data_IF_107195106175
#
_entry.id   IF_107195106175
#
_cell.length_a   1.000
_cell.length_b   1.000
_cell.length_c   1.000
_cell.angle_alpha   90.00
_cell.angle_beta   90.00
_cell.angle_gamma   90.00
#
_symmetry.space_group_name_H-M   'P 1'
#
loop_
_entity.id
_entity.type
_entity.pdbx_description
1 polymer ?
#
# COMPACT_ATOMS: atom_id res chain seq x y z
N UNK A 1 44.02 -46.52 -19.37
CA UNK A 1 43.38 -45.85 -18.40
C UNK A 1 43.19 -44.72 -18.72
N UNK A 2 42.30 -44.19 -19.38
CA UNK A 2 41.69 -42.98 -19.46
C UNK A 2 41.16 -42.05 -18.31
N UNK A 3 41.67 -40.18 -18.43
CA UNK A 3 40.98 -40.26 -17.08
C UNK A 3 39.90 -39.36 -17.28
N UNK A 4 39.10 -39.63 -16.16
CA UNK A 4 37.66 -39.16 -16.43
C UNK A 4 37.70 -37.31 -16.50
N UNK A 5 37.19 -37.25 -18.30
CA UNK A 5 36.31 -35.93 -18.30
C UNK A 5 35.64 -35.29 -17.49
N UNK A 6 36.16 -34.54 -16.12
CA UNK A 6 35.18 -33.62 -15.23
C UNK A 6 35.11 -32.22 -15.72
N UNK A 7 34.54 -31.40 -16.87
CA UNK A 7 34.54 -30.11 -17.08
C UNK A 7 33.30 -30.35 -17.27
N UNK A 8 32.44 -30.14 -16.08
CA UNK A 8 31.37 -29.21 -16.34
C UNK A 8 31.40 -27.62 -15.85
N UNK A 9 31.42 -27.39 -17.15
CA UNK A 9 31.43 -25.93 -17.36
C UNK A 9 30.29 -25.50 -17.00
N UNK A 10 29.54 -24.49 -16.67
CA UNK A 10 29.02 -23.86 -16.31
C UNK A 10 28.25 -23.60 -17.45
N UNK A 11 26.86 -24.08 -17.87
CA UNK A 11 26.21 -23.43 -18.99
C UNK A 11 26.10 -22.39 -19.20
N UNK A 12 26.24 -21.68 -20.28
CA UNK A 12 25.69 -20.43 -20.75
C UNK A 12 24.55 -19.15 -20.36
N UNK A 13 23.80 -20.35 -19.62
CA UNK A 13 22.23 -20.26 -19.18
C UNK A 13 21.98 -20.50 -17.88
N UNK A 14 23.48 -20.35 -16.99
CA UNK A 14 23.84 -20.58 -15.78
C UNK A 14 24.45 -19.72 -15.73
N UNK A 15 25.46 -19.20 -16.68
CA UNK A 15 26.33 -18.15 -16.38
C UNK A 15 25.39 -16.84 -16.47
N UNK A 16 24.53 -16.82 -17.47
CA UNK A 16 23.14 -15.40 -17.64
C UNK A 16 22.81 -15.60 -16.53
N UNK A 17 22.08 -16.38 -16.23
CA UNK A 17 21.22 -16.52 -15.25
C UNK A 17 22.01 -15.80 -13.22
N UNK A 18 23.20 -16.07 -13.38
CA UNK A 18 24.18 -16.00 -12.17
C UNK A 18 24.98 -14.23 -12.61
N UNK A 19 24.55 -13.88 -13.47
CA UNK A 19 24.80 -12.69 -13.76
C UNK A 19 23.65 -11.36 -13.82
N UNK A 20 22.28 -12.40 -14.51
CA UNK A 20 20.87 -11.67 -14.33
C UNK A 20 20.66 -10.75 -13.18
N UNK A 21 20.73 -9.86 -13.24
CA UNK A 21 20.21 -8.68 -12.41
C UNK A 21 18.47 -8.58 -12.60
N UNK A 22 18.00 -8.84 -11.70
CA UNK A 22 16.50 -8.33 -11.96
C UNK A 22 16.51 -7.00 -11.33
N UNK A 23 15.71 -6.36 -12.55
CA UNK A 23 15.68 -4.99 -12.25
C UNK A 23 14.23 -4.58 -11.57
N UNK A 24 14.48 -3.80 -10.53
CA UNK A 24 12.90 -3.45 -9.63
C UNK A 24 12.46 -2.97 -9.98
N UNK A 25 11.91 -2.35 -11.64
CA UNK A 25 11.38 -1.72 -12.44
C UNK A 25 10.14 -3.16 -12.54
N UNK A 26 10.81 -4.51 -13.18
CA UNK A 26 9.64 -5.43 -13.46
C UNK A 26 8.96 -5.65 -12.77
N UNK A 27 9.06 -5.17 -11.19
CA UNK A 27 8.14 -5.26 -9.90
C UNK A 27 6.90 -4.64 -9.71
N UNK A 28 7.19 -3.31 -11.13
CA UNK A 28 6.19 -2.23 -10.56
C UNK A 28 4.88 -2.45 -11.28
N UNK A 29 3.92 -2.24 -10.81
CA UNK A 29 2.87 -2.46 -11.73
C UNK A 29 2.07 -1.83 -12.56
N UNK A 30 2.41 -0.72 -12.62
CA UNK A 30 2.00 -0.07 -13.83
C UNK A 30 2.96 -0.35 -15.46
N UNK A 31 1.90 -1.22 -16.08
CA UNK A 31 2.71 -1.48 -17.47
C UNK A 31 2.34 -0.48 -18.91
N UNK A 32 1.29 -0.30 -19.36
CA UNK A 32 0.79 0.43 -20.34
C UNK A 32 -0.58 1.57 -19.85
N UNK A 33 -0.68 2.55 -20.37
CA UNK A 33 -2.08 3.43 -20.15
C UNK A 33 -2.90 3.02 -21.63
N UNK A 34 -4.07 3.00 -21.15
CA UNK A 34 -5.22 2.84 -22.31
C UNK A 34 -6.06 4.06 -21.97
N UNK A 35 -6.19 4.87 -23.12
CA UNK A 35 -6.68 6.17 -23.37
C UNK A 35 -8.26 5.81 -23.55
N UNK A 36 -8.82 4.52 -24.16
CA UNK A 36 -10.75 4.29 -24.47
C UNK A 36 -10.85 4.37 -22.92
N UNK A 37 -10.28 3.34 -22.02
CA UNK A 37 -10.77 2.72 -20.77
C UNK A 37 -10.19 3.64 -19.85
N UNK A 38 -9.55 5.04 -19.80
CA UNK A 38 -8.76 5.38 -19.02
C UNK A 38 -7.67 4.81 -17.64
N UNK A 39 -7.73 3.58 -17.93
CA UNK A 39 -7.06 3.14 -17.39
C UNK A 39 -5.61 2.70 -17.37
N UNK A 40 -4.75 1.96 -16.23
CA UNK A 40 -3.47 1.37 -16.49
C UNK A 40 -3.79 -0.03 -16.71
N UNK A 41 -3.18 -0.47 -17.72
CA UNK A 41 -2.75 -2.32 -18.03
C UNK A 41 -1.66 -2.42 -16.87
N UNK A 42 -2.03 -3.57 -15.80
CA UNK A 42 -1.08 -3.84 -14.59
C UNK A 42 -0.74 -5.02 -15.24
N UNK A 43 0.96 -5.18 -14.61
CA UNK A 43 1.34 -6.81 -14.67
C UNK A 43 0.79 -8.26 -14.62
N UNK A 44 -0.32 -7.91 -13.80
CA UNK A 44 -1.04 -9.06 -13.54
C UNK A 44 -2.14 -9.45 -14.38
N UNK A 45 -2.22 -8.98 -15.65
CA UNK A 45 -3.70 -9.00 -16.32
C UNK A 45 -4.67 -8.30 -15.79
N UNK A 46 -4.39 -7.55 -15.32
CA UNK A 46 -5.76 -6.32 -14.48
C UNK A 46 -5.59 -4.56 -14.81
N UNK A 47 -6.84 -4.46 -14.99
CA UNK A 47 -7.25 -2.94 -15.08
C UNK A 47 -7.29 -2.00 -13.55
N UNK A 48 -6.41 -0.73 -13.60
CA UNK A 48 -6.25 0.28 -12.71
C UNK A 48 -6.71 0.99 -12.55
N UNK A 49 -7.71 1.71 -12.04
CA UNK A 49 -8.21 3.19 -12.00
C UNK A 49 -7.97 3.77 -10.92
N UNK A 50 -7.31 5.42 -11.41
CA UNK A 50 -7.01 5.94 -10.04
C UNK A 50 -7.82 7.48 -10.10
N UNK A 51 -8.20 7.72 -8.86
CA UNK A 51 -8.63 9.21 -9.05
C UNK A 51 -8.00 9.82 -7.42
N UNK A 52 -7.80 11.59 -7.20
CA UNK A 52 -7.30 12.23 -6.41
C UNK A 52 -8.95 12.62 -5.51
N UNK A 53 -8.89 12.42 -4.30
CA UNK A 53 -10.08 13.12 -3.52
C UNK A 53 -9.50 14.27 -2.58
N UNK A 54 -10.26 15.48 -2.16
CA UNK A 54 -9.97 16.38 -1.09
C UNK A 54 -9.96 15.31 0.17
N UNK A 55 -8.78 15.90 0.45
CA UNK A 55 -8.79 15.11 2.11
C UNK A 55 -9.10 15.74 3.21
N UNK A 56 -10.02 15.03 3.96
CA UNK A 56 -11.20 15.53 4.83
C UNK A 56 -10.20 15.88 6.36
N UNK A 57 -10.41 16.79 6.58
CA UNK A 57 -9.64 17.06 7.98
C UNK A 57 -10.18 16.05 8.94
N UNK A 58 -11.84 15.95 9.25
CA UNK A 58 -12.48 15.01 10.01
C UNK A 58 -14.08 13.96 9.13
N UNK A 59 -14.53 12.83 9.76
CA UNK A 59 -15.51 11.96 8.78
C UNK A 59 -16.51 12.99 9.62
N UNK A 60 -17.25 14.12 8.85
CA UNK A 60 -17.84 14.90 8.54
C UNK A 60 -18.94 13.73 8.47
N UNK A 61 -20.62 13.44 8.69
CA UNK A 61 -22.05 12.85 8.58
C UNK A 61 -21.65 12.81 6.71
N UNK A 62 -21.77 13.51 6.26
CA UNK A 62 -21.52 13.08 4.59
C UNK A 62 -20.29 12.15 3.91
N UNK A 63 -19.16 12.67 4.54
CA UNK A 63 -17.88 11.67 3.88
C UNK A 63 -18.34 10.35 4.47
N UNK A 64 -18.79 9.90 5.48
CA UNK A 64 -19.01 8.60 6.20
C UNK A 64 -20.07 8.34 5.19
N UNK A 65 -21.52 8.86 4.41
CA UNK A 65 -21.98 8.24 3.76
C UNK A 65 -21.38 8.17 2.39
N UNK A 66 -20.65 8.68 1.91
CA UNK A 66 -20.12 8.87 0.78
C UNK A 66 -19.51 7.62 0.46
N UNK A 67 -18.29 7.36 1.59
CA UNK A 67 -17.59 6.09 1.64
C UNK A 67 -18.28 4.73 1.96
N UNK A 68 -19.35 4.83 2.74
CA UNK A 68 -19.94 3.62 2.95
C UNK A 68 -21.07 3.41 1.77
N UNK A 69 -21.45 4.52 0.54
CA UNK A 69 -21.79 4.21 -0.72
C UNK A 69 -20.79 3.90 -1.30
N UNK A 70 -19.91 4.29 -1.19
CA UNK A 70 -18.83 3.26 -2.25
C UNK A 70 -18.27 1.92 -1.71
N UNK A 71 -17.81 1.59 -0.54
CA UNK A 71 -18.32 0.36 -0.28
C UNK A 71 -19.74 -0.54 -0.41
N UNK A 72 -20.58 -0.09 -0.66
CA UNK A 72 -22.01 -0.75 -0.85
C UNK A 72 -21.90 -1.26 -2.29
N UNK A 73 -20.93 -0.06 -3.32
CA UNK A 73 -21.36 -0.99 -4.96
C UNK A 73 -20.99 -2.00 -4.85
N UNK A 74 -21.52 -2.75 -5.55
CA UNK A 74 -21.40 -4.19 -6.32
C UNK A 74 -20.20 -4.35 -7.45
N UNK A 75 -18.95 -4.11 -6.94
CA UNK A 75 -17.74 -4.81 -7.29
C UNK A 75 -17.76 -5.97 -8.17
N UNK A 76 -16.98 -5.95 -9.09
CA UNK A 76 -16.40 -7.94 -9.45
C UNK A 76 -15.82 -8.49 -8.58
N UNK A 77 -15.62 -9.57 -8.40
CA UNK A 77 -14.76 -10.52 -7.60
C UNK A 77 -13.56 -10.69 -7.75
N UNK A 78 -12.83 -10.38 -7.02
CA UNK A 78 -11.38 -9.82 -6.78
C UNK A 78 -11.10 -8.72 -7.19
N UNK A 79 -11.57 -7.94 -7.36
CA UNK A 79 -11.67 -6.08 -7.17
C UNK A 79 -10.94 -5.58 -5.85
N UNK A 80 -10.04 -4.98 -6.01
CA UNK A 80 -9.09 -4.05 -5.02
C UNK A 80 -9.07 -2.72 -4.94
N UNK A 81 -9.87 -2.25 -4.19
CA UNK A 81 -9.82 -0.62 -3.71
C UNK A 81 -8.53 -0.12 -2.58
N UNK A 82 -7.82 0.54 -2.99
CA UNK A 82 -6.93 1.20 -1.97
C UNK A 82 -7.25 2.64 -2.06
N UNK A 83 -6.72 2.93 -0.97
CA UNK A 83 -7.22 4.27 -0.15
C UNK A 83 -5.34 4.79 0.27
N UNK A 84 -5.13 5.75 -0.32
CA UNK A 84 -3.78 6.41 -0.35
C UNK A 84 -3.79 7.88 0.46
N UNK A 85 -3.00 8.05 1.69
CA UNK A 85 -3.12 9.30 2.13
C UNK A 85 -1.66 9.41 2.26
N UNK A 86 -1.15 10.95 1.88
CA UNK A 86 0.33 10.71 1.90
C UNK A 86 0.57 12.15 2.30
N UNK A 87 1.02 12.39 3.29
CA UNK A 87 1.86 13.19 4.36
C UNK A 87 2.42 13.99 3.20
N UNK A 88 2.31 14.74 1.87
CA UNK A 88 3.42 15.25 1.01
C UNK A 88 4.45 16.22 1.63
N UNK A 89 5.37 16.48 1.62
CA UNK A 89 6.38 17.01 2.19
C UNK A 89 6.39 19.01 0.95
N UNK A 90 6.06 18.43 -0.24
CA UNK A 90 6.29 19.17 -1.27
C UNK A 90 4.58 20.38 -0.95
N UNK A 91 4.97 21.40 -0.91
CA UNK A 91 3.78 22.29 -0.32
C UNK A 91 3.68 23.56 -1.56
N UNK A 92 4.69 23.77 -1.98
CA UNK A 92 5.03 24.82 -3.35
C UNK A 92 3.67 25.25 -4.15
N UNK A 93 3.40 24.24 -4.64
CA UNK A 93 2.41 24.11 -5.44
C UNK A 93 0.75 24.80 -4.91
N UNK A 94 0.98 24.67 -3.74
CA UNK A 94 -0.38 25.00 -2.89
C UNK A 94 -0.19 26.09 -2.34
N UNK A 95 1.17 27.04 -2.58
CA UNK A 95 1.70 27.82 -1.53
C UNK A 95 1.24 29.14 -3.24
N UNK A 96 1.93 28.44 -4.03
CA UNK A 96 1.98 29.46 -5.66
C UNK A 96 0.74 29.81 -5.69
N UNK A 97 -0.30 28.59 -5.48
CA UNK A 97 -1.78 28.78 -6.28
C UNK A 97 -2.43 29.89 -4.73
N UNK A 98 -1.86 29.54 -3.91
CA UNK A 98 -2.31 30.62 -2.88
C UNK A 98 -1.97 32.42 -3.20
N UNK A 99 -0.59 32.25 -3.67
CA UNK A 99 -0.08 33.40 -4.13
C UNK A 99 -1.04 34.53 -5.29
N UNK A 100 -1.43 33.23 -6.01
CA UNK A 100 -2.33 33.55 -7.69
C UNK A 100 -3.79 33.96 -7.35
N UNK A 101 -4.00 33.16 -6.25
CA UNK A 101 -5.59 33.99 -5.87
C UNK A 101 -5.29 35.22 -5.43
N UNK A 102 -4.28 36.20 -5.00
CA UNK A 102 -4.19 37.06 -4.69
C UNK A 102 -3.89 38.62 -5.75
N UNK A 103 -5.07 38.48 -6.25
CA UNK A 103 -5.29 39.28 -7.42
C UNK A 103 -5.46 41.03 -7.35
N UNK A 104 -5.33 41.17 -6.36
CA UNK A 104 -5.35 42.74 -5.82
C UNK A 104 -4.08 43.55 -5.46
N UNK A 105 -3.72 44.51 -6.21
CA UNK A 105 -2.64 45.22 -6.43
C UNK A 105 -2.56 45.95 -5.54
N UNK A 106 -2.64 45.58 -4.12
CA UNK A 106 -1.99 46.26 -2.75
C UNK A 106 -0.63 46.33 -2.16
N UNK A 107 0.02 46.71 -2.08
CA UNK A 107 1.43 46.73 -1.46
C UNK A 107 1.99 45.70 -0.11
N UNK A 108 0.79 46.46 0.53
CA UNK A 108 0.92 45.37 2.28
C UNK A 108 -0.27 44.18 1.41
N UNK A 109 -0.85 44.30 1.37
CA UNK A 109 -1.59 42.47 0.92
C UNK A 109 -1.06 41.66 0.31
N UNK A 110 0.12 42.07 -0.46
CA UNK A 110 1.30 41.37 -1.63
C UNK A 110 2.37 41.03 -0.47
N UNK A 111 2.64 41.99 0.35
CA UNK A 111 3.67 42.03 1.14
C UNK A 111 3.19 40.93 2.33
N UNK A 112 2.53 40.87 2.79
CA UNK A 112 2.01 39.78 3.73
C UNK A 112 1.70 38.75 2.66
N UNK A 113 0.91 38.40 2.03
CA UNK A 113 1.30 37.01 1.25
C UNK A 113 2.63 36.15 0.96
N UNK A 114 3.36 37.08 0.51
CA UNK A 114 4.71 36.60 0.13
C UNK A 114 5.57 36.30 1.44
N UNK A 115 4.89 36.92 2.67
CA UNK A 115 5.63 36.65 4.00
C UNK A 115 4.80 35.31 4.48
N UNK A 116 3.73 35.19 4.07
CA UNK A 116 3.23 33.92 4.54
C UNK A 116 3.01 32.65 3.90
N UNK A 117 3.60 32.63 2.60
CA UNK A 117 4.17 31.95 1.73
C UNK A 117 5.36 31.49 2.05
N UNK A 118 6.63 32.43 2.07
CA UNK A 118 7.99 32.21 2.59
C UNK A 118 7.79 31.35 4.28
N UNK A 119 6.91 32.29 4.86
CA UNK A 119 7.04 30.93 6.45
C UNK A 119 6.53 29.85 6.58
N UNK A 120 5.47 29.24 5.21
CA UNK A 120 4.95 28.37 5.60
C UNK A 120 6.10 26.76 4.62
N UNK A 121 6.37 28.04 3.49
CA UNK A 121 7.71 27.41 2.79
C UNK A 121 9.02 26.48 3.83
N UNK A 122 9.83 27.72 4.62
CA UNK A 122 10.65 27.09 5.72
C UNK A 122 10.08 26.02 6.98
N UNK A 123 8.89 26.30 6.87
CA UNK A 123 8.27 25.09 7.67
C UNK A 123 8.33 24.05 7.49
N UNK A 124 8.55 23.53 6.33
CA UNK A 124 8.69 22.26 5.44
C UNK A 124 9.29 21.02 6.72
N UNK A 125 10.18 21.15 7.09
CA UNK A 125 11.15 20.63 8.04
C UNK A 125 10.54 20.87 9.63
N UNK A 126 9.60 21.93 9.80
CA UNK A 126 9.40 22.11 11.50
C UNK A 126 9.05 23.60 11.36
N UNK A 127 7.78 23.44 12.25
CA UNK A 127 7.66 25.18 12.35
C UNK A 127 7.99 25.54 13.55
N UNK A 128 8.95 26.19 14.38
CA UNK A 128 9.00 26.63 15.92
C UNK A 128 7.92 27.07 16.76
N UNK A 129 7.06 27.59 15.76
CA UNK A 129 5.56 27.51 16.63
C UNK A 129 5.01 26.48 17.00
N UNK A 130 4.74 25.89 16.09
CA UNK A 130 4.09 24.29 16.17
C UNK A 130 5.01 22.89 16.77
N UNK A 131 5.87 23.53 17.55
CA UNK A 131 7.65 22.96 18.44
C UNK A 131 7.71 21.39 17.33
N UNK A 132 7.95 22.35 15.68
CA UNK A 132 9.03 21.61 15.21
C UNK A 132 7.84 20.40 14.40
N UNK A 133 6.62 20.71 13.74
CA UNK A 133 5.72 19.79 13.25
C UNK A 133 5.87 20.54 12.15
N UNK A 134 6.18 19.67 10.77
CA UNK A 134 6.29 20.41 9.72
C UNK A 134 4.94 20.61 9.03
N UNK A 135 4.91 21.25 8.09
CA UNK A 135 4.06 21.57 7.33
C UNK A 135 4.43 21.03 6.08
N UNK A 136 2.63 20.52 5.81
CA UNK A 136 2.91 19.23 4.35
C UNK A 136 1.38 19.61 3.91
N UNK A 137 1.62 19.07 2.46
CA UNK A 137 0.41 18.96 1.78
C UNK A 137 -0.63 17.45 1.72
N UNK A 138 -1.56 17.40 2.35
CA UNK A 138 -2.40 16.17 2.35
C UNK A 138 -2.86 15.52 0.96
N UNK A 139 -2.63 14.17 0.73
CA UNK A 139 -3.09 14.34 -0.48
C UNK A 139 -3.89 13.07 -0.39
N UNK A 140 -4.86 13.03 -1.04
CA UNK A 140 -5.77 11.27 -0.98
C UNK A 140 -5.95 11.14 -1.68
N UNK A 141 -5.00 9.70 -2.34
CA UNK A 141 -5.95 8.96 -3.72
C UNK A 141 -6.45 7.61 -3.43
N UNK A 142 -7.41 7.50 -4.33
CA UNK A 142 -7.89 6.49 -4.11
C UNK A 142 -7.40 5.70 -5.76
N UNK A 143 -7.58 4.49 -5.56
CA UNK A 143 -7.09 3.54 -6.75
C UNK A 143 -8.35 2.43 -6.69
N UNK A 144 -8.20 1.66 -7.78
CA UNK A 144 -9.51 0.57 -7.65
C UNK A 144 -9.04 0.10 -8.91
N UNK A 145 -8.72 -1.67 -8.84
CA UNK A 145 -8.19 -2.64 -9.28
C UNK A 145 -9.11 -3.67 -10.04
N UNK A 146 -9.20 -4.14 -11.08
CA UNK A 146 -10.45 -4.97 -11.61
C UNK A 146 -9.86 -6.03 -12.63
N UNK A 147 -9.62 -7.29 -12.78
CA UNK A 147 -9.63 -8.32 -13.50
C UNK A 147 -9.74 -7.62 -15.05
N UNK A 148 -11.28 -6.91 -15.20
CA UNK A 148 -11.50 -6.58 -16.46
C UNK A 148 -11.60 -4.93 -16.29
N UNK A 149 -11.88 -4.07 -17.47
CA UNK A 149 -11.58 -2.89 -17.31
C UNK A 149 -13.20 -2.70 -16.48
N UNK A 150 -13.29 -1.45 -15.74
CA UNK A 150 -14.33 -1.18 -15.39
C UNK A 150 -15.29 -0.18 -16.34
N UNK A 151 -16.98 -0.85 -16.48
CA UNK A 151 -17.96 -0.13 -16.75
C UNK A 151 -17.90 1.17 -16.92
N UNK A 152 -18.38 2.17 -17.97
CA UNK A 152 -18.63 2.86 -17.58
C UNK A 152 -19.61 3.64 -16.64
N UNK A 153 -20.75 2.58 -16.64
CA UNK A 153 -21.93 2.81 -15.43
C UNK A 153 -21.42 2.23 -13.70
N UNK A 154 -20.41 1.57 -13.67
CA UNK A 154 -19.58 1.52 -12.30
C UNK A 154 -18.75 2.40 -12.11
N UNK A 155 -18.04 3.41 -12.87
CA UNK A 155 -17.17 3.87 -12.87
C UNK A 155 -17.79 5.25 -12.21
N UNK A 156 -19.02 5.81 -13.25
CA UNK A 156 -19.79 6.96 -13.13
C UNK A 156 -20.34 6.96 -11.42
N UNK A 157 -20.83 5.83 -11.48
CA UNK A 157 -21.16 5.16 -9.66
C UNK A 157 -20.61 5.72 -8.86
N UNK A 158 -19.17 5.37 -9.15
CA UNK A 158 -18.02 5.71 -7.92
C UNK A 158 -17.67 6.87 -8.35
N UNK A 159 -17.78 7.70 -9.05
CA UNK A 159 -18.00 9.36 -9.01
C UNK A 159 -19.24 10.19 -8.44
N UNK A 160 -20.08 9.27 -8.45
CA UNK A 160 -21.26 10.29 -8.18
C UNK A 160 -21.44 10.08 -6.69
N UNK A 161 -20.92 8.65 -6.34
CA UNK A 161 -21.06 8.92 -4.79
C UNK A 161 -19.85 9.09 -3.63
N UNK A 162 -18.44 9.90 -4.65
CA UNK A 162 -17.47 10.63 -4.19
C UNK A 162 -17.57 12.23 -4.81
N UNK A 163 -18.52 12.43 -5.49
CA UNK A 163 -18.76 14.44 -5.70
C UNK A 163 -18.62 15.33 -4.49
N UNK A 164 -19.03 14.52 -3.40
CA UNK A 164 -19.26 15.45 -2.41
C UNK A 164 -17.85 16.11 -1.37
N UNK A 165 -16.74 14.84 -2.17
CA UNK A 165 -15.37 14.70 -1.92
C UNK A 165 -14.01 15.54 -2.88
N UNK A 166 -14.96 16.20 -3.77
CA UNK A 166 -13.72 17.14 -4.90
C UNK A 166 -13.30 15.60 -5.36
N UNK A 167 -13.86 14.71 -6.57
CA UNK A 167 -13.67 13.59 -6.76
C UNK A 167 -13.19 13.92 -8.18
N UNK A 168 -11.60 13.37 -8.27
CA UNK A 168 -11.31 13.89 -9.41
C UNK A 168 -10.47 12.82 -10.39
N UNK A 169 -10.34 12.33 -11.92
CA UNK A 169 -10.02 11.55 -12.84
C UNK A 169 -8.30 11.77 -12.46
N UNK A 170 -7.46 11.02 -12.31
CA UNK A 170 -6.06 11.29 -11.83
C UNK A 170 -5.19 10.90 -13.46
N UNK A 171 -4.86 12.04 -14.21
CA UNK A 171 -4.19 11.79 -15.26
C UNK A 171 -3.07 11.17 -14.94
N UNK A 172 -2.50 10.51 -16.41
CA UNK A 172 -1.44 8.75 -16.27
C UNK A 172 0.09 9.95 -15.80
N UNK A 173 0.05 11.10 -16.32
CA UNK A 173 1.51 11.84 -15.73
C UNK A 173 1.64 12.08 -14.15
N UNK A 174 0.08 12.24 -13.74
CA UNK A 174 0.02 12.55 -12.57
C UNK A 174 0.31 11.42 -11.34
N UNK A 175 0.17 10.36 -12.02
CA UNK A 175 0.20 9.01 -11.46
C UNK A 175 1.72 8.81 -11.57
N UNK A 176 2.52 8.86 -12.32
CA UNK A 176 3.46 8.19 -12.92
C UNK A 176 4.57 9.00 -12.04
N UNK A 177 4.14 10.71 -12.18
CA UNK A 177 5.22 11.00 -10.88
C UNK A 177 4.72 11.07 -9.65
N UNK A 178 3.47 10.58 -9.49
CA UNK A 178 3.36 9.60 -7.98
C UNK A 178 4.91 9.18 -7.53
N UNK A 179 4.93 7.95 -8.26
CA UNK A 179 5.56 6.71 -8.20
C UNK A 179 6.65 7.02 -8.47
N UNK A 180 7.57 8.08 -9.06
CA UNK A 180 8.51 8.74 -9.39
C UNK A 180 8.95 9.23 -7.75
N UNK A 181 7.89 10.04 -7.39
CA UNK A 181 8.49 10.96 -5.79
C UNK A 181 8.78 9.16 -5.17
N UNK A 182 8.13 8.61 -5.11
CA UNK A 182 8.00 7.62 -4.28
C UNK A 182 9.15 6.75 -4.74
N UNK A 183 9.87 6.59 -5.36
CA UNK A 183 11.17 5.52 -5.76
C UNK A 183 12.02 5.73 -5.63
N UNK A 184 12.52 7.45 -5.97
CA UNK A 184 13.08 8.58 -6.24
C UNK A 184 13.86 9.56 -5.55
N UNK A 185 12.72 9.88 -4.69
CA UNK A 185 13.08 10.72 -3.33
C UNK A 185 11.47 11.48 -3.09
N UNK A 186 11.07 11.70 -1.73
CA UNK A 186 9.89 12.29 -2.20
C UNK A 186 9.41 13.61 -1.34
N UNK A 187 11.23 13.98 -0.83
CA UNK A 187 11.44 15.53 -0.88
C UNK A 187 11.60 16.66 -2.14
N UNK A 188 11.61 16.09 -3.37
CA UNK A 188 12.22 16.48 -4.22
C UNK A 188 10.89 16.30 -5.50
N UNK A 189 10.98 17.62 -6.30
CA UNK A 189 9.45 17.05 -7.30
C UNK A 189 10.37 15.99 -8.45
N UNK A 190 9.59 15.18 -8.99
CA UNK A 190 9.40 14.29 -10.29
C UNK A 190 9.21 14.26 -11.28
N UNK A 191 9.04 15.43 -12.71
CA UNK A 191 8.66 14.94 -13.54
C UNK A 191 7.41 14.24 -13.82
N UNK A 192 6.63 13.86 -14.18
CA UNK A 192 5.43 12.58 -14.92
C UNK A 192 5.93 12.57 -16.38
N UNK A 193 7.46 12.13 -16.54
CA UNK A 193 7.62 11.76 -17.79
C UNK A 193 7.06 10.34 -18.18
N UNK A 194 6.25 10.46 -19.09
CA UNK A 194 4.96 9.56 -19.51
C UNK A 194 5.47 9.26 -21.28
N UNK A 195 5.95 8.56 -21.60
CA UNK A 195 5.48 7.96 -23.09
C UNK A 195 4.47 7.02 -23.08
N UNK A 196 3.40 6.95 -23.53
CA UNK A 196 2.10 6.70 -23.82
C UNK A 196 2.22 5.49 -24.24
N UNK A 197 3.41 4.96 -25.71
CA UNK A 197 3.45 4.09 -25.81
C UNK A 197 3.05 4.34 -27.77
N UNK A 198 2.46 5.39 -27.63
CA UNK A 198 2.52 6.05 -29.35
C UNK A 198 3.57 6.53 -30.17
N UNK A 199 4.99 6.71 -29.04
CA UNK A 199 6.06 6.58 -29.90
C UNK A 199 6.47 4.89 -30.35
N UNK A 200 6.82 5.36 -31.05
CA UNK A 200 7.56 3.91 -31.25
C UNK A 200 8.74 3.45 -31.12
N UNK A 201 8.46 2.06 -29.90
CA UNK A 201 10.08 2.12 -29.17
C UNK A 201 10.29 2.60 -27.21
N UNK A 202 9.34 2.67 -27.10
CA UNK A 202 8.84 3.59 -25.78
C UNK A 202 8.99 2.22 -25.18
N UNK A 203 10.00 2.68 -23.57
CA UNK A 203 9.87 1.47 -22.78
C UNK A 203 8.29 1.71 -22.22
N UNK A 204 8.14 0.32 -21.23
CA UNK A 204 6.95 0.20 -20.62
C UNK A 204 7.05 1.39 -19.39
N UNK A 205 5.63 1.66 -19.04
CA UNK A 205 5.68 2.54 -18.04
C UNK A 205 6.93 2.39 -16.74
N UNK A 206 6.12 1.50 -16.15
CA UNK A 206 7.26 0.66 -14.78
C UNK A 206 8.55 0.76 -14.89
N UNK A 207 9.06 0.90 -16.52
CA UNK A 207 10.64 1.30 -16.64
C UNK A 207 11.01 2.85 -17.08
N UNK A 208 10.21 3.75 -16.81
CA UNK A 208 10.12 4.78 -16.67
C UNK A 208 10.34 5.38 -15.25
N UNK A 209 9.55 4.90 -14.39
CA UNK A 209 9.11 5.15 -13.31
C UNK A 209 10.60 5.35 -12.18
N UNK A 210 11.90 4.36 -12.25
CA UNK A 210 13.08 4.06 -11.31
C UNK A 210 14.19 4.40 -12.03
N UNK A 211 14.65 5.66 -11.45
CA UNK A 211 15.66 6.30 -12.12
C UNK A 211 16.74 5.74 -11.84
N UNK A 212 17.75 5.64 -13.27
CA UNK A 212 19.05 4.91 -13.34
C UNK A 212 20.28 5.61 -12.49
N UNK A 213 20.70 5.18 -10.98
CA UNK A 213 21.28 5.44 -10.36
C UNK A 213 21.37 5.56 -8.98
N UNK A 214 19.60 5.89 -8.27
CA UNK A 214 19.35 5.66 -6.78
C UNK A 214 20.36 3.58 -6.62
N UNK A 215 20.49 3.20 -5.11
CA UNK A 215 21.29 2.22 -5.00
C UNK A 215 19.63 1.67 -4.24
N UNK A 216 18.84 0.92 -4.91
CA UNK A 216 17.67 0.31 -4.01
C UNK A 216 17.99 -0.97 -3.46
N UNK A 217 18.27 -0.98 -2.15
CA UNK A 217 18.99 -2.40 -1.28
C UNK A 217 18.01 -2.27 -0.10
N UNK A 218 17.76 -3.32 0.26
CA UNK A 218 16.55 -4.00 1.30
C UNK A 218 17.77 -4.84 1.77
N UNK A 219 18.04 -3.85 3.32
CA UNK A 219 18.62 -4.70 4.46
C UNK A 219 17.60 -4.58 5.45
N UNK A 220 17.30 -5.92 5.76
CA UNK A 220 16.43 -6.22 7.22
C UNK A 220 14.98 -5.80 6.95
N UNK A 221 14.72 -4.72 7.64
CA UNK A 221 13.21 -4.22 7.40
C UNK A 221 13.61 -2.70 7.36
N UNK A 222 14.49 -2.11 6.46
CA UNK A 222 14.80 -1.04 5.79
C UNK A 222 14.89 -1.16 4.02
N UNK A 223 14.51 0.12 4.07
CA UNK A 223 14.92 -0.16 1.79
C UNK A 223 15.51 1.22 1.83
N UNK A 224 16.41 1.30 1.05
CA UNK A 224 17.08 2.58 0.67
C UNK A 224 16.88 2.78 -0.66
N UNK A 225 15.88 3.60 -1.38
CA UNK A 225 15.23 4.43 -2.26
C UNK A 225 16.21 5.27 -2.62
N UNK A 226 17.26 5.36 -3.48
CA UNK A 226 18.29 6.58 -3.51
C UNK A 226 18.48 7.38 -2.39
N UNK A 227 17.96 8.52 -2.30
CA UNK A 227 18.76 9.56 -1.16
C UNK A 227 17.58 9.46 -0.09
N UNK A 228 16.92 8.56 0.38
CA UNK A 228 15.73 8.45 1.43
C UNK A 228 15.80 6.49 1.78
N UNK A 229 15.43 6.85 2.74
CA UNK A 229 15.48 5.42 3.46
C UNK A 229 13.53 4.93 3.95
N UNK A 230 13.32 4.22 3.38
CA UNK A 230 11.36 4.04 4.00
C UNK A 230 12.10 2.50 5.18
N UNK A 231 10.60 2.93 5.53
CA UNK A 231 10.27 1.53 6.38
C UNK A 231 8.50 1.31 6.32
N UNK A 232 8.12 -0.02 6.74
CA UNK A 232 6.97 -0.35 6.55
C UNK A 232 6.67 -1.03 8.24
N UNK A 233 5.80 -0.32 8.22
CA UNK A 233 4.74 -0.56 9.05
C UNK A 233 3.42 -1.29 8.96
N UNK A 234 3.15 -2.81 9.17
CA UNK A 234 1.70 -3.73 9.20
C UNK A 234 0.77 -3.78 10.58
N UNK A 235 0.01 -4.05 10.81
CA UNK A 235 -0.63 -4.61 12.44
C UNK A 235 -0.49 -5.97 11.87
N UNK A 236 0.25 -6.56 12.85
CA UNK A 236 -0.02 -7.92 13.02
C UNK A 236 -1.46 -8.73 13.49
N UNK A 237 -2.22 -8.05 14.30
CA UNK A 237 -3.25 -8.30 14.43
C UNK A 237 -4.27 -6.69 14.21
N UNK A 238 -5.47 -6.77 13.52
CA UNK A 238 -6.06 -5.28 13.67
C UNK A 238 -6.86 -5.30 15.28
N UNK A 239 -7.38 -4.32 15.39
CA UNK A 239 -8.06 -3.89 16.35
C UNK A 239 -9.52 -4.04 16.22
N UNK A 240 -9.96 -4.38 17.25
CA UNK A 240 -11.32 -5.54 17.59
C UNK A 240 -12.61 -4.94 16.98
N UNK A 241 -12.47 -3.52 17.49
CA UNK A 241 -13.13 -1.85 17.02
C UNK A 241 -12.38 -0.66 16.52
N UNK A 242 -12.61 0.08 15.92
CA UNK A 242 -12.21 1.00 15.04
C UNK A 242 -13.15 2.59 15.44
N UNK A 243 -12.78 3.75 16.34
CA UNK A 243 -14.11 4.71 16.17
C UNK A 243 -13.32 5.70 14.85
N UNK A 244 -13.93 6.49 14.35
CA UNK A 244 -13.39 7.40 13.65
C UNK A 244 -12.58 8.58 13.82
N UNK A 245 -12.51 9.17 15.66
CA UNK A 245 -11.75 9.74 16.29
C UNK A 245 -10.51 8.60 16.58
N UNK A 246 -10.61 7.44 16.69
CA UNK A 246 -9.50 6.64 17.20
C UNK A 246 -8.54 6.58 15.20
N UNK A 247 -9.40 6.56 14.44
CA UNK A 247 -8.57 5.95 13.24
C UNK A 247 -8.01 7.71 12.82
N UNK A 248 -8.21 9.13 12.67
CA UNK A 248 -7.76 9.98 12.94
C UNK A 248 -6.07 10.29 13.78
N UNK A 249 -6.28 9.63 14.84
CA UNK A 249 -5.47 9.02 16.05
C UNK A 249 -4.21 8.64 15.61
N UNK A 250 -4.23 7.65 14.17
CA UNK A 250 -3.36 6.26 13.64
C UNK A 250 -2.60 7.71 12.62
N UNK A 251 -2.99 8.76 12.51
CA UNK A 251 -1.87 9.64 11.32
C UNK A 251 -1.09 10.47 12.48
N UNK A 252 -1.94 10.83 13.61
CA UNK A 252 -0.93 11.89 14.33
C UNK A 252 -1.73 12.38 15.38
N UNK A 253 -1.56 13.63 16.29
CA UNK A 253 -2.36 13.88 17.23
C UNK A 253 -3.71 15.07 16.45
N UNK A 254 -4.57 15.23 17.32
CA UNK A 254 -5.75 15.60 16.64
C UNK A 254 -6.00 17.45 17.69
N UNK A 255 -5.14 16.98 19.19
CA UNK A 255 -5.83 17.76 20.03
C UNK A 255 -5.01 18.93 20.47
N UNK A 256 -4.48 19.47 19.15
CA UNK A 256 -2.99 20.54 19.25
C UNK A 256 -2.27 19.92 20.36
N UNK A 257 -1.77 21.25 21.23
CA UNK A 257 -0.31 21.12 22.22
C UNK A 257 -0.28 20.10 23.15
N UNK A 258 -1.38 19.48 23.08
CA UNK A 258 -1.51 18.10 24.27
C UNK A 258 -1.08 16.98 23.35
N UNK A 259 -0.86 17.21 22.36
CA UNK A 259 -1.06 15.88 21.23
C UNK A 259 0.11 15.98 20.11
N UNK A 260 1.26 17.25 20.30
CA UNK A 260 1.97 18.18 19.56
C UNK A 260 3.20 16.68 19.45
N UNK A 261 3.10 16.61 20.88
CA UNK A 261 4.31 15.05 20.30
C UNK A 261 3.93 13.83 19.97
N UNK A 262 2.72 13.57 19.38
CA UNK A 262 1.91 12.57 19.05
C UNK A 262 1.70 12.49 17.40
N UNK A 263 2.81 13.50 16.80
CA UNK A 263 3.20 13.90 15.48
C UNK A 263 3.84 12.71 14.91
N UNK A 264 3.80 12.68 13.40
CA UNK A 264 4.87 11.89 12.75
C UNK A 264 5.58 12.69 12.39
N UNK A 265 6.89 12.96 12.69
CA UNK A 265 7.55 14.27 12.20
C UNK A 265 8.29 13.77 10.60
N UNK A 266 8.27 13.26 9.99
CA UNK A 266 8.12 13.49 8.82
C UNK A 266 7.62 12.54 7.51
N UNK A 267 7.55 12.52 6.44
CA UNK A 267 6.79 12.67 5.33
C UNK A 267 6.52 10.77 5.36
N UNK A 268 5.02 10.51 5.17
CA UNK A 268 4.70 9.33 5.48
C UNK A 268 3.07 8.85 4.60
N UNK A 269 3.34 7.34 3.79
CA UNK A 269 2.13 7.24 3.01
C UNK A 269 1.35 5.90 3.69
N UNK A 270 0.16 6.50 4.34
CA UNK A 270 -0.87 5.52 4.45
C UNK A 270 -1.80 4.83 3.51
N UNK A 271 -1.80 3.58 3.63
CA UNK A 271 -2.56 2.71 2.77
C UNK A 271 -3.84 1.99 3.50
N UNK A 272 -5.09 1.66 2.68
CA UNK A 272 -6.00 0.82 2.96
C UNK A 272 -6.30 0.39 1.97
N UNK A 273 -5.55 -0.87 2.63
CA UNK A 273 -6.13 -2.21 1.06
C UNK A 273 -7.63 -2.26 1.36
N UNK A 274 -8.49 -2.55 0.53
CA UNK A 274 -9.94 -3.33 0.82
C UNK A 274 -10.11 -4.66 -0.18
N UNK A 275 -10.02 -5.48 0.27
CA UNK A 275 -10.46 -6.62 -0.53
C UNK A 275 -11.70 -7.18 -0.75
N UNK A 276 -11.93 -7.42 -2.01
CA UNK A 276 -13.55 -7.99 -2.36
C UNK A 276 -13.20 -9.07 -2.75
N UNK A 277 -13.08 -9.86 -1.84
CA UNK A 277 -12.85 -10.76 -2.21
C UNK A 277 -13.13 -12.46 -1.04
N UNK A 278 -14.46 -11.62 -0.49
CA UNK A 278 -14.90 -13.01 0.51
C UNK A 278 -16.54 -13.24 -0.25
N UNK A 279 -16.69 -14.40 -0.34
CA UNK A 279 -18.62 -14.88 -0.46
C UNK A 279 -18.57 -15.32 1.02
N UNK A 280 -19.89 -15.02 1.47
CA UNK A 280 -20.31 -15.40 2.55
C UNK A 280 -20.38 -17.17 2.56
N UNK A 281 -20.42 -18.39 1.81
CA UNK A 281 -20.10 -19.22 1.82
C UNK A 281 -18.56 -19.25 2.18
N UNK A 282 -17.41 -18.53 2.20
CA UNK A 282 -16.30 -18.65 2.65
C UNK A 282 -16.24 -18.53 4.40
N UNK A 283 -16.54 -17.50 4.48
CA UNK A 283 -16.98 -17.59 6.16
C UNK A 283 -18.32 -18.66 6.83
N UNK A 284 -18.82 -18.88 5.60
CA UNK A 284 -20.05 -20.02 6.66
C UNK A 284 -18.85 -21.71 6.45
N UNK A 285 -18.32 -21.67 5.88
CA UNK A 285 -17.20 -22.75 5.55
C UNK A 285 -15.71 -22.80 7.08
N UNK A 286 -15.86 -21.62 7.03
CA UNK A 286 -14.65 -21.64 8.18
C UNK A 286 -15.29 -21.29 9.64
N UNK A 287 -16.41 -21.28 9.49
CA UNK A 287 -17.71 -21.41 10.85
C UNK A 287 -17.75 -22.68 10.89
N UNK A 288 -18.24 -23.31 10.33
CA UNK A 288 -18.35 -24.83 10.62
C UNK A 288 -17.54 -25.74 10.82
N UNK A 289 -16.05 -25.49 10.43
CA UNK A 289 -14.72 -25.90 10.65
C UNK A 289 -14.19 -25.72 11.55
N UNK A 290 -14.45 -24.67 12.12
CA UNK A 290 -13.98 -23.84 13.69
C UNK A 290 -14.92 -24.14 14.95
N UNK A 291 -16.34 -24.83 14.50
CA UNK A 291 -17.22 -24.75 15.22
C UNK A 291 -17.49 -26.29 15.51
N UNK A 292 -16.74 -27.11 14.14
CA UNK A 292 -16.45 -28.58 14.46
C UNK A 292 -14.88 -28.96 15.54
N UNK A 293 -14.33 -28.00 15.52
CA UNK A 293 -13.04 -28.03 16.64
C UNK A 293 -13.40 -27.89 17.78
N UNK A 294 -14.07 -28.39 18.51
CA UNK A 294 -14.18 -28.42 19.91
C UNK A 294 -12.77 -28.35 20.25
N UNK A 295 -11.45 -27.68 20.98
CA UNK A 295 -10.01 -28.08 21.31
C UNK A 295 -10.52 -28.31 22.83
N UNK A 296 -10.10 -28.71 23.43
CA UNK A 296 -9.48 -28.73 24.91
C UNK A 296 -8.20 -28.17 25.52
N UNK A 297 -8.35 -27.69 26.66
CA UNK A 297 -7.19 -27.27 27.10
C UNK A 297 -6.76 -25.48 26.79
N UNK A 298 -5.62 -25.02 26.88
CA UNK A 298 -5.27 -24.23 27.45
C UNK A 298 -5.39 -22.84 25.74
N UNK A 299 -5.71 -23.65 24.79
CA UNK A 299 -6.04 -23.52 23.07
C UNK A 299 -7.31 -23.08 23.27
N UNK A 300 -8.28 -24.01 24.44
CA UNK A 300 -9.63 -23.59 24.12
C UNK A 300 -10.38 -22.01 24.83
N UNK A 301 -9.51 -21.02 24.79
CA UNK A 301 -10.03 -19.97 24.81
C UNK A 301 -9.59 -18.75 24.34
N UNK A 302 -8.80 -19.00 23.59
CA UNK A 302 -8.25 -18.80 21.89
C UNK A 302 -9.21 -18.87 21.09
N UNK A 303 -9.70 -20.51 20.62
CA UNK A 303 -10.70 -20.83 19.81
C UNK A 303 -12.37 -20.58 20.26
N UNK A 304 -12.22 -20.56 21.51
CA UNK A 304 -14.05 -19.52 21.99
C UNK A 304 -14.01 -18.28 21.89
N UNK A 305 -12.97 -17.71 21.58
CA UNK A 305 -13.34 -16.23 21.16
C UNK A 305 -13.30 -15.83 19.62
N UNK A 306 -12.64 -17.10 19.01
CA UNK A 306 -12.75 -17.22 17.78
C UNK A 306 -14.02 -17.49 17.01
N UNK A 307 -14.97 -18.37 17.74
CA UNK A 307 -16.15 -19.08 17.77
C UNK A 307 -17.38 -17.61 18.04
N UNK A 308 -17.37 -17.21 18.66
CA UNK A 308 -17.54 -16.07 19.45
C UNK A 308 -17.68 -14.74 18.64
N UNK A 309 -16.21 -14.54 18.21
CA UNK A 309 -16.59 -13.67 16.42
C UNK A 309 -16.98 -14.21 15.60
N UNK A 310 -17.14 -15.42 14.92
CA UNK A 310 -17.44 -16.19 13.78
C UNK A 310 -18.85 -15.66 14.20
N UNK A 311 -19.71 -15.72 15.64
CA UNK A 311 -20.99 -15.99 15.58
C UNK A 311 -21.72 -14.57 15.26
N UNK A 312 -20.74 -13.97 16.03
CA UNK A 312 -21.02 -12.06 15.55
C UNK A 312 -21.25 -11.72 13.94
N UNK A 313 -20.21 -12.67 13.31
CA UNK A 313 -20.01 -12.15 11.52
C UNK A 313 -21.30 -12.62 11.09
N UNK A 314 -21.22 -14.22 11.27
CA UNK A 314 -22.92 -14.88 11.09
C UNK A 314 -24.02 -14.08 11.43
N UNK A 315 -24.32 -13.67 12.49
CA UNK A 315 -25.60 -12.73 12.84
C UNK A 315 -25.76 -11.49 11.87
N UNK A 316 -24.26 -10.84 11.62
CA UNK A 316 -24.47 -9.50 10.94
C UNK A 316 -24.00 -10.02 9.38
N UNK A 317 -23.78 -10.95 8.73
CA UNK A 317 -23.98 -11.67 7.89
C UNK A 317 -25.51 -11.56 6.92
N UNK A 318 -26.38 -11.08 7.51
CA UNK A 318 -27.48 -11.26 6.39
C UNK A 318 -27.52 -9.69 5.75
N UNK A 319 -27.09 -8.46 7.06
CA UNK A 319 -27.81 -7.09 7.21
C UNK A 319 -26.27 -6.16 6.70
N UNK A 320 -25.41 -7.10 6.20
CA UNK A 320 -23.86 -5.75 6.51
C UNK A 320 -22.78 -6.58 5.34
N UNK A 321 -22.39 -5.68 4.43
CA UNK A 321 -20.49 -6.31 3.65
C UNK A 321 -19.46 -6.86 4.46
N UNK A 322 -19.05 -7.76 4.60
CA UNK A 322 -17.64 -7.99 5.33
C UNK A 322 -16.36 -7.70 3.85
N UNK A 323 -16.09 -7.11 4.33
CA UNK A 323 -14.36 -6.82 3.70
C UNK A 323 -13.16 -6.92 4.12
N UNK A 324 -12.21 -7.53 3.50
CA UNK A 324 -11.36 -7.73 4.15
C UNK A 324 -9.98 -6.43 4.24
N UNK A 325 -10.00 -5.92 5.14
CA UNK A 325 -8.91 -4.46 5.36
C UNK A 325 -7.33 -4.81 5.84
N UNK A 326 -6.69 -4.37 4.82
CA UNK A 326 -5.17 -4.14 5.46
C UNK A 326 -4.60 -2.86 5.44
N UNK A 327 -4.40 -2.27 6.72
CA UNK A 327 -3.95 -1.19 6.32
C UNK A 327 -2.17 -1.10 6.31
N UNK A 328 -1.45 0.03 6.13
CA UNK A 328 -0.14 -0.25 6.21
C UNK A 328 0.43 0.95 5.76
N UNK A 329 1.51 1.43 6.69
CA UNK A 329 1.71 2.50 6.96
C UNK A 329 3.28 2.69 6.25
N UNK A 330 4.33 3.57 5.47
CA UNK A 330 5.25 3.90 4.91
C UNK A 330 5.89 5.28 5.70
N UNK A 331 6.75 5.17 6.08
CA UNK A 331 7.46 6.38 6.74
C UNK A 331 8.90 6.41 5.85
N UNK A 332 9.11 7.76 5.04
CA UNK A 332 10.75 8.15 4.77
C UNK A 332 11.22 8.88 5.53
N UNK A 333 12.77 8.66 5.75
CA UNK A 333 13.42 9.32 6.47
C UNK A 333 14.51 9.53 5.86
N UNK A 334 15.05 10.71 5.88
CA UNK A 334 16.42 11.20 4.72
C UNK A 334 18.02 10.22 5.35
N UNK A 335 17.56 9.55 6.29
CA UNK A 335 18.55 8.62 6.78
C UNK A 335 18.34 7.57 7.84
N UNK A 336 18.83 6.33 7.67
CA UNK A 336 18.84 5.23 8.76
C UNK A 336 17.96 5.53 10.43
N UNK A 337 18.48 6.68 10.71
CA UNK A 337 18.04 7.02 12.03
C UNK A 337 16.95 7.64 12.46
N UNK A 338 17.07 8.64 11.46
CA UNK A 338 15.27 9.89 10.99
C UNK A 338 14.51 8.55 10.77
N UNK A 339 14.90 7.79 9.92
CA UNK A 339 13.43 6.69 9.62
C UNK A 339 13.53 5.72 10.68
N UNK A 340 14.30 5.66 10.91
CA UNK A 340 14.17 4.77 12.67
C UNK A 340 12.88 5.22 13.90
N UNK A 341 13.26 6.89 13.75
CA UNK A 341 12.67 7.18 14.79
C UNK A 341 11.12 7.42 14.17
N UNK A 342 11.01 7.76 12.83
CA UNK A 342 10.12 8.29 12.18
C UNK A 342 8.99 7.04 12.69
N UNK A 343 9.43 5.42 12.19
CA UNK A 343 8.92 4.13 12.50
C UNK A 343 8.81 3.84 13.69
N UNK A 344 9.36 4.34 14.99
CA UNK A 344 8.95 4.34 15.77
C UNK A 344 7.98 4.55 16.44
N UNK A 345 7.73 6.44 16.20
CA UNK A 345 6.84 6.79 16.77
C UNK A 345 5.74 6.79 16.03
N UNK A 346 5.62 6.27 14.67
CA UNK A 346 4.00 5.62 14.30
C UNK A 346 4.12 4.49 15.13
N UNK A 347 4.65 3.87 14.80
CA UNK A 347 4.24 2.58 15.78
C UNK A 347 4.12 2.63 17.56
N UNK A 348 4.67 3.86 18.24
CA UNK A 348 3.95 4.05 19.53
C UNK A 348 2.07 4.39 19.22
N UNK A 349 2.02 5.61 18.77
CA UNK A 349 0.68 6.30 17.81
C UNK A 349 -0.26 4.70 17.80
N UNK A 350 0.39 3.91 16.73
CA UNK A 350 -0.83 2.60 16.68
C UNK A 350 -1.02 1.85 17.98
N UNK A 351 -0.08 1.56 19.11
CA UNK A 351 0.05 0.55 19.94
C UNK A 351 -0.43 1.47 21.31
N UNK A 352 -0.28 2.83 21.13
CA UNK A 352 -0.47 3.87 22.95
C UNK A 352 -2.37 3.82 22.58
N UNK A 353 -2.95 3.10 21.70
CA UNK A 353 -4.73 3.33 21.99
C UNK A 353 -5.24 2.31 22.91
N UNK A 354 -6.45 2.53 23.43
CA UNK A 354 -6.17 1.55 24.35
C UNK A 354 -7.00 0.26 23.97
N UNK A 355 -7.27 0.42 22.75
CA UNK A 355 -7.54 -1.21 21.80
C UNK A 355 -6.31 -1.46 20.54
N UNK A 356 -5.26 -1.59 21.63
CA UNK A 356 -3.69 -1.22 20.22
C UNK A 356 -3.82 -2.18 19.36
N UNK A 357 -3.52 -1.67 18.08
CA UNK A 357 -3.10 -2.33 17.03
C UNK A 357 -1.51 -3.00 17.35
N UNK A 358 -1.55 -4.34 17.22
CA UNK A 358 -0.12 -5.08 17.39
C UNK A 358 0.74 -4.86 16.09
N UNK A 359 1.50 -3.75 16.38
CA UNK A 359 2.41 -3.17 15.46
C UNK A 359 3.98 -4.25 15.02
N UNK A 360 3.92 -4.88 13.78
CA UNK A 360 4.95 -5.62 12.79
C UNK A 360 5.75 -4.54 11.83
N UNK A 361 7.00 -4.47 12.31
CA UNK A 361 7.78 -4.27 11.01
C UNK A 361 8.01 -5.07 10.45
N UNK A 362 8.06 -4.89 8.71
CA UNK A 362 8.43 -6.23 7.82
C UNK A 362 9.57 -6.08 7.68
N UNK A 363 9.86 -7.41 7.53
CA UNK A 363 11.35 -7.66 6.85
C UNK A 363 10.73 -8.33 4.99
N UNK A 364 11.43 -7.04 4.64
CA UNK A 364 11.04 -7.03 3.29
C UNK A 364 11.35 -7.90 2.62
N UNK A 365 12.40 -8.69 2.61
CA UNK A 365 13.12 -9.75 2.18
C UNK A 365 11.85 -10.71 1.35
N UNK A 366 10.87 -10.84 2.11
CA UNK A 366 9.76 -11.97 1.52
C UNK A 366 8.73 -11.32 1.21
N UNK A 367 8.57 -10.14 0.68
CA UNK A 367 7.54 -9.38 -0.57
C UNK A 367 7.82 -8.04 -0.39
N UNK A 368 8.62 -7.85 -1.94
CA UNK A 368 8.09 -5.81 -2.46
C UNK A 368 7.59 -5.64 -2.00
N UNK A 369 6.80 -5.46 -1.11
CA UNK A 369 5.35 -5.03 -0.64
C UNK A 369 5.52 -3.04 -0.95
N UNK A 370 6.29 -2.22 -1.06
CA UNK A 370 6.22 -1.41 -1.79
C UNK A 370 5.69 -0.96 -3.58
N UNK A 371 6.02 -2.21 -3.96
CA UNK A 371 5.72 -2.47 -5.13
C UNK A 371 4.33 -3.01 -5.46
N UNK A 372 4.17 -3.59 -4.45
CA UNK A 372 2.72 -4.41 -4.86
C UNK A 372 1.42 -2.90 -3.78
N UNK A 373 1.88 -2.11 -3.43
CA UNK A 373 1.47 -1.20 -2.61
C UNK A 373 0.30 -0.10 -3.45
N UNK A 374 0.54 -0.15 -4.29
CA UNK A 374 -0.07 0.98 -5.35
C UNK A 374 -0.96 0.69 -5.73
N UNK A 375 -0.69 -0.58 -6.87
CA UNK A 375 -1.42 -1.10 -7.85
C UNK A 375 -1.11 -3.07 -7.48
N UNK A 376 -1.16 -4.02 -6.70
CA UNK A 376 -0.83 -4.92 -7.27
C UNK A 376 -2.20 -6.09 -6.03
N UNK A 377 -2.60 -6.84 -6.95
CA UNK A 377 -2.99 -8.33 -5.83
C UNK A 377 -2.03 -8.38 -5.14
N UNK A 378 -2.33 -8.75 -4.02
CA UNK A 378 -1.28 -9.53 -2.88
C UNK A 378 -1.64 -10.95 -3.60
N UNK A 379 -1.04 -11.33 -4.86
CA UNK A 379 -0.80 -13.18 -5.09
C UNK A 379 -0.78 -13.71 -4.20
N UNK A 380 0.18 -13.36 -3.07
CA UNK A 380 0.90 -13.89 -1.77
C UNK A 380 -0.20 -14.27 -0.88
N UNK A 381 -1.50 -13.58 -0.69
CA UNK A 381 -2.07 -13.80 0.58
C UNK A 381 -2.66 -15.25 -0.09
N UNK A 382 -2.35 -16.09 -0.68
CA UNK A 382 -2.76 -16.95 -1.03
C UNK A 382 -1.64 -18.01 -0.58
N UNK A 383 -0.60 -18.20 0.20
CA UNK A 383 0.27 -18.98 1.15
C UNK A 383 -0.18 -18.94 2.56
N UNK A 384 -0.46 -17.90 3.19
CA UNK A 384 -0.46 -18.22 4.80
C UNK A 384 -2.26 -18.59 4.52
N UNK A 385 -2.49 -19.95 4.22
CA UNK A 385 -3.29 -20.64 4.79
C UNK A 385 -2.13 -20.76 6.24
N UNK A 386 -2.88 -20.84 7.44
CA UNK A 386 -2.54 -21.04 8.52
C UNK A 386 -2.85 -22.83 8.62
N UNK A 387 -2.11 -23.77 7.78
CA UNK A 387 -1.71 -24.97 7.38
C UNK A 387 -0.56 -24.87 8.69
N UNK A 388 -0.01 -24.47 9.76
CA UNK A 388 0.98 -25.13 10.59
C UNK A 388 -0.17 -25.71 11.88
N UNK A 389 -0.47 -26.93 11.35
CA UNK A 389 -1.08 -28.12 12.41
C UNK A 389 0.52 -28.61 12.22
N UNK A 390 1.01 -28.83 13.77
CA UNK A 390 2.27 -29.27 13.79
C UNK A 390 1.50 -30.67 13.55
N UNK A 391 1.70 -31.54 13.17
CA UNK A 391 0.89 -33.10 12.70
C UNK A 391 2.22 -33.64 13.71
N UNK A 392 1.46 -33.99 14.54
CA UNK A 392 2.33 -34.46 16.21
C UNK A 392 2.75 -36.01 15.18
N UNK A 393 3.79 -36.06 15.36
CA UNK A 393 4.93 -37.07 15.05
C UNK A 393 5.58 -37.25 16.66
N UNK A 394 5.12 -38.25 17.81
CA UNK A 394 5.55 -38.91 18.65
C UNK A 394 6.92 -39.74 18.12
N UNK A 395 7.97 -39.33 18.88
CA UNK A 395 9.39 -40.14 18.80
C UNK A 395 10.71 -39.70 17.96
N UNK A 396 11.72 -39.67 18.96
CA UNK A 396 13.52 -40.11 18.33
C UNK A 396 13.66 -39.50 17.37
N UNK A 397 14.10 -38.19 17.56
CA UNK A 397 15.91 -38.24 17.82
C UNK A 397 16.63 -38.13 16.17
N UNK A 398 17.18 -37.17 16.26
CA UNK A 398 17.70 -37.11 14.46
C UNK A 398 17.56 -35.40 14.13
N UNK A 399 18.87 -34.53 13.74
CA UNK A 399 19.16 -33.72 12.69
C UNK A 399 19.11 -33.79 11.19
N UNK A 400 18.67 -33.34 10.51
CA UNK A 400 18.88 -33.27 8.74
C UNK A 400 19.19 -31.84 9.06
N UNK A 401 20.09 -31.58 7.95
CA UNK A 401 20.17 -31.05 7.54
C UNK A 401 19.34 -30.23 6.13
N UNK A 402 18.89 -29.35 5.13
CA UNK A 402 18.27 -28.87 4.22
C UNK A 402 18.95 -29.01 2.86
N UNK A 403 18.80 -29.78 2.33
CA UNK A 403 18.81 -30.10 1.02
C UNK A 403 17.55 -29.50 0.33
N UNK A 404 17.58 -29.17 -0.58
CA UNK A 404 15.61 -28.60 -1.37
C UNK A 404 15.80 -29.55 -2.65
N UNK A 405 14.93 -30.35 -2.88
CA UNK A 405 14.31 -30.92 -3.70
C UNK A 405 13.93 -30.23 -5.22
N UNK A 406 15.33 -30.43 -6.48
CA UNK A 406 14.81 -30.18 -7.90
C UNK A 406 13.72 -30.97 -8.42
N UNK A 407 13.19 -31.03 -9.34
CA UNK A 407 12.05 -31.08 -10.12
C UNK A 407 10.89 -31.99 -9.96
N UNK A 408 9.79 -30.97 -10.75
CA UNK A 408 8.68 -31.73 -10.97
C UNK A 408 7.95 -30.72 -12.36
N UNK A 409 8.11 -30.77 -13.28
CA UNK A 409 7.32 -30.18 -14.82
C UNK A 409 7.65 -31.45 -15.72
N UNK A 410 7.18 -32.26 -15.80
CA UNK A 410 6.81 -33.05 -17.02
C UNK A 410 5.39 -32.90 -17.44
N UNK A 411 5.57 -32.46 -18.55
CA UNK A 411 5.14 -31.72 -19.91
C UNK A 411 3.73 -32.23 -19.88
N UNK A 412 2.62 -31.41 -20.25
CA UNK A 412 1.09 -32.32 -21.04
C UNK A 412 1.18 -31.58 -22.24
N UNK A 413 0.81 -32.35 -23.24
CA UNK A 413 0.55 -31.48 -24.70
C UNK A 413 -0.81 -31.38 -24.72
N UNK A 414 -1.05 -30.98 -25.86
CA UNK A 414 -2.46 -30.16 -26.35
C UNK A 414 -2.57 -31.35 -26.92
N UNK A 415 -4.42 -31.85 -27.11
CA UNK A 415 -5.14 -32.89 -27.62
C UNK A 415 -5.23 -32.38 -29.23
N UNK A 416 -4.80 -33.66 -29.91
CA UNK A 416 -5.64 -33.23 -31.32
C UNK A 416 -6.69 -34.71 -31.68
N UNK A 417 -8.13 -33.70 -31.67
CA UNK A 417 -9.09 -34.89 -31.91
C UNK A 417 -8.96 -35.42 -33.43
N UNK A 418 -9.33 -36.67 -33.30
CA UNK A 418 -10.02 -37.31 -34.10
C UNK A 418 -10.41 -38.72 -33.58
#
# INVERSE_FOLDING_TARGET
MSPPASSSGLSYARLRNAVRRDSFSDYLPLVAWDDETEAFLCIDDTWGHAWELVPTAYMFGHVQSALQGLLNIHFPDGTVLQLHTFADPLIDDALDAFLDLKTRDDPLIQASARRAHAYLSEGRHGLKALHGIPVRNFRTLLSIKTRRPLGEDLRRQVEEQLSKLGIRRLPPQEMVAFYRRIFNGVADPAPGVFADGSTTGAPPIAKQIIDAGPDLVFEGAEVFLGNQVARCLTPKAPARRITAERANRLMGGMRGASEDSDQIGGPFLYTLNILFDHSQFEIHKRAQILSAQKAAGSFAVEVGKQIEEIGWILDEAGNSKFVRVIPTIWVFGRDRAHARDLAARAKRLWEGEPQPFSMQKRHLWRMPLIFKVVMTVPQCAWTYSWTQIPSVSLGSGGWPVLDAPRSLVAGAMCQRAT
#
